data_IF_852402799580
#
_entry.id   IF_852402799580
#
_cell.length_a   1.000
_cell.length_b   1.000
_cell.length_c   1.000
_cell.angle_alpha   90.00
_cell.angle_beta   90.00
_cell.angle_gamma   90.00
#
_symmetry.space_group_name_H-M   'P 1'
#
loop_
_entity.id
_entity.type
_entity.pdbx_description
1 polymer ?
#
# COMPACT_ATOMS: atom_id res chain seq x y z
N UNK A 1 15.83 1.64 7.54
CA UNK A 1 14.38 2.18 7.80
C UNK A 1 13.84 1.46 7.52
N UNK A 2 12.47 0.98 7.89
CA UNK A 2 11.87 0.61 6.89
C UNK A 2 10.82 1.62 6.23
N UNK A 3 10.62 2.60 6.56
CA UNK A 3 9.71 3.25 6.49
C UNK A 3 10.53 4.61 5.47
N UNK A 4 11.63 3.84 4.61
CA UNK A 4 12.60 4.86 3.92
C UNK A 4 11.87 5.17 2.20
N UNK A 5 11.55 6.51 1.98
CA UNK A 5 10.94 6.07 1.08
C UNK A 5 12.37 5.91 -0.21
N UNK A 6 11.66 5.33 -1.24
CA UNK A 6 12.38 5.03 -2.06
C UNK A 6 11.58 5.61 -3.69
N UNK A 7 12.56 5.55 -4.85
CA UNK A 7 11.72 6.18 -6.10
C UNK A 7 10.55 5.70 -6.35
N UNK A 8 10.91 5.02 -7.41
CA UNK A 8 9.40 4.88 -8.45
C UNK A 8 8.14 3.84 -7.39
N UNK A 9 8.18 2.97 -6.67
CA UNK A 9 7.08 2.68 -6.21
C UNK A 9 6.95 2.88 -4.56
N UNK A 10 7.64 4.04 -4.01
CA UNK A 10 7.32 4.89 -2.68
C UNK A 10 8.52 3.99 -2.09
N UNK A 11 8.03 3.35 -0.97
CA UNK A 11 8.56 2.61 -0.27
C UNK A 11 8.55 0.94 -0.24
N UNK A 12 9.53 -0.12 0.58
CA UNK A 12 9.67 -1.14 0.49
C UNK A 12 8.13 -2.02 0.65
N UNK A 13 7.09 -1.43 1.55
CA UNK A 13 5.85 -1.93 1.81
C UNK A 13 4.66 -1.83 0.69
N UNK A 14 4.99 -0.82 -0.02
CA UNK A 14 3.77 -0.18 -1.20
C UNK A 14 4.60 -1.23 -2.49
N UNK A 15 5.82 -1.32 -2.62
CA UNK A 15 6.20 -2.24 -3.68
C UNK A 15 5.77 -3.93 -3.39
N UNK A 16 6.03 -4.28 -1.84
CA UNK A 16 5.44 -5.53 -1.00
C UNK A 16 4.05 -5.53 -1.50
N UNK A 17 3.44 -4.81 -1.27
CA UNK A 17 1.89 -4.80 -1.80
C UNK A 17 1.49 -4.88 -2.47
N UNK A 18 2.05 -3.96 -3.88
CA UNK A 18 1.30 -4.58 -5.30
C UNK A 18 1.73 -5.33 -5.87
N UNK A 19 2.66 -6.19 -5.61
CA UNK A 19 3.37 -7.24 -5.93
C UNK A 19 2.98 -8.76 -5.73
N UNK A 20 2.32 -8.56 -4.51
CA UNK A 20 1.51 -9.69 -3.80
C UNK A 20 2.44 -10.00 -3.04
N UNK A 21 3.49 -9.73 -2.37
CA UNK A 21 4.42 -10.50 -1.84
C UNK A 21 3.69 -10.34 -0.12
N UNK A 22 3.48 -11.35 0.12
CA UNK A 22 2.53 -11.26 1.32
C UNK A 22 3.85 -11.48 2.80
N UNK A 23 4.63 -12.65 2.37
CA UNK A 23 5.55 -12.21 3.45
C UNK A 23 6.78 -11.13 3.84
N UNK A 24 7.19 -10.43 2.65
CA UNK A 24 7.33 -9.19 3.00
C UNK A 24 6.65 -7.93 3.16
N UNK A 25 5.22 -7.97 3.41
CA UNK A 25 4.39 -7.29 3.78
C UNK A 25 4.67 -7.46 5.57
N UNK A 26 4.60 -9.01 5.99
CA UNK A 26 4.60 -9.47 7.33
C UNK A 26 5.54 -8.88 7.70
N UNK A 27 6.75 -9.43 6.99
CA UNK A 27 8.44 -8.52 7.55
C UNK A 27 8.07 -7.02 8.12
N UNK A 28 7.92 -6.37 7.04
CA UNK A 28 7.79 -5.07 7.02
C UNK A 28 7.07 -4.22 8.29
N UNK A 29 5.69 -4.81 8.32
CA UNK A 29 4.60 -4.06 9.58
C UNK A 29 4.99 -4.63 10.76
N UNK A 30 5.76 -5.82 10.57
CA UNK A 30 7.11 -6.47 11.99
C UNK A 30 7.77 -5.26 12.57
N UNK A 31 8.63 -5.00 11.21
CA UNK A 31 9.54 -4.04 11.54
C UNK A 31 8.88 -2.92 11.20
N UNK A 32 7.84 -2.48 11.69
CA UNK A 32 7.37 -0.91 11.98
C UNK A 32 6.74 -0.09 10.63
N UNK A 33 6.74 -0.37 9.79
CA UNK A 33 6.39 0.20 8.38
C UNK A 33 5.16 1.00 8.73
N UNK A 34 4.93 1.99 8.32
CA UNK A 34 4.01 2.90 8.64
C UNK A 34 3.31 2.56 7.46
N UNK A 35 1.65 1.36 7.56
CA UNK A 35 0.92 1.20 6.58
C UNK A 35 0.24 2.36 5.64
N UNK A 36 0.28 3.38 6.25
CA UNK A 36 -0.05 4.76 5.89
C UNK A 36 1.05 5.49 5.57
N UNK A 37 2.09 5.14 4.93
CA UNK A 37 2.92 6.02 4.41
C UNK A 37 2.49 6.34 2.99
N UNK A 38 2.56 7.99 2.52
CA UNK A 38 1.90 8.05 1.35
C UNK A 38 3.11 7.77 0.10
N UNK A 39 2.67 7.27 -0.93
CA UNK A 39 3.53 7.05 -2.02
C UNK A 39 3.80 8.43 -2.34
N UNK A 40 4.81 8.16 -3.62
CA UNK A 40 4.75 9.66 -4.68
C UNK A 40 4.55 9.20 -6.28
N UNK A 41 4.15 8.54 -5.95
CA UNK A 41 3.46 7.90 -7.77
C UNK A 41 1.61 7.18 -7.67
N UNK A 42 1.78 6.22 -8.64
CA UNK A 42 0.44 5.79 -9.33
C UNK A 42 -0.56 5.53 -7.84
N UNK A 43 -0.04 5.14 -6.29
CA UNK A 43 -0.66 4.78 -5.86
C UNK A 43 -0.71 5.23 -4.41
N UNK A 44 -1.53 5.85 -3.62
CA UNK A 44 -1.86 6.54 -2.51
C UNK A 44 -1.09 5.82 -1.27
N UNK A 45 -1.47 4.47 -1.01
CA UNK A 45 -0.44 4.02 -0.19
C UNK A 45 -0.39 2.48 -0.10
N UNK A 46 0.22 1.67 0.73
CA UNK A 46 0.49 0.29 0.63
C UNK A 46 -0.87 -0.28 0.65
N UNK A 47 -2.04 -0.47 1.20
CA UNK A 47 -3.51 -0.40 0.82
C UNK A 47 -3.85 -0.38 -0.59
N UNK A 48 -4.03 0.81 -1.34
CA UNK A 48 -4.27 1.34 -2.16
C UNK A 48 -3.55 0.34 -3.96
N UNK A 49 -2.80 0.33 -3.34
CA UNK A 49 -1.76 -0.79 -3.74
C UNK A 49 -2.28 -1.94 -4.37
N UNK A 50 -2.32 -2.62 -2.95
CA UNK A 50 -3.08 -4.23 -2.60
C UNK A 50 -4.44 -4.08 -3.30
N UNK A 51 -4.95 -2.98 -3.37
CA UNK A 51 -6.80 -2.87 -3.37
C UNK A 51 -6.59 -3.18 -5.41
N UNK A 52 -5.91 -1.59 -6.07
CA UNK A 52 -5.77 -2.04 -7.22
C UNK A 52 -5.54 -3.23 -8.12
N UNK A 53 -4.73 -3.97 -6.97
CA UNK A 53 -3.87 -4.68 -8.11
C UNK A 53 -4.52 -6.38 -7.50
N UNK A 54 -5.67 -6.57 -7.04
CA UNK A 54 -6.62 -7.41 -6.39
C UNK A 54 -5.77 -8.24 -5.56
N UNK A 55 -4.97 -7.85 -4.33
CA UNK A 55 -4.45 -8.69 -3.55
C UNK A 55 -5.05 -8.70 -2.18
N UNK A 56 -6.18 -9.42 -2.06
CA UNK A 56 -7.43 -9.52 -1.02
C UNK A 56 -6.19 -9.60 0.52
N UNK A 57 -5.71 -10.75 0.35
CA UNK A 57 -4.66 -10.93 1.79
C UNK A 57 -4.33 -10.08 2.16
N UNK A 58 -3.60 -9.38 1.40
CA UNK A 58 -2.19 -8.37 1.68
C UNK A 58 -3.15 -7.18 2.36
N UNK A 59 -4.43 -6.83 1.66
CA UNK A 59 -5.14 -5.94 1.86
C UNK A 59 -6.12 -5.60 3.63
N UNK A 60 -6.17 -7.18 3.31
CA UNK A 60 -6.26 -8.17 4.99
C UNK A 60 -5.67 -7.46 5.76
N UNK A 61 -3.88 -8.12 5.82
CA UNK A 61 -3.46 -7.33 6.62
C UNK A 61 -2.52 -6.16 7.25
N UNK A 62 -2.43 -5.01 5.86
CA UNK A 62 -2.21 -3.67 5.67
C UNK A 62 -3.84 -3.25 6.82
N UNK A 63 -5.16 -3.71 6.73
CA UNK A 63 -5.99 -3.27 7.18
C UNK A 63 -5.79 -3.53 9.31
N UNK A 64 -5.58 -4.64 9.46
CA UNK A 64 -5.06 -5.57 10.65
C UNK A 64 -4.21 -4.25 11.03
N UNK A 65 -2.78 -3.64 10.45
CA UNK A 65 -2.09 -3.21 10.85
C UNK A 65 -2.37 -1.31 11.07
N UNK A 66 -3.78 -1.49 10.77
CA UNK A 66 -4.52 -0.15 10.83
C UNK A 66 -3.96 1.07 9.74
N UNK A 67 -3.67 0.33 8.29
CA UNK A 67 -3.97 1.04 7.23
C UNK A 67 -5.27 1.78 7.21
N UNK A 68 -5.59 2.93 6.39
CA UNK A 68 -7.07 3.64 6.45
C UNK A 68 -7.47 3.38 5.11
N UNK A 69 -8.55 3.31 4.88
CA UNK A 69 -9.17 2.88 3.55
C UNK A 69 -9.04 4.67 3.00
N UNK A 70 -8.25 5.30 3.17
CA UNK A 70 -7.94 6.77 2.24
C UNK A 70 -8.14 6.15 0.83
N UNK A 71 -9.52 6.08 0.49
CA UNK A 71 -9.88 5.97 -1.10
C UNK A 71 -9.96 7.19 -1.11
N UNK A 72 -9.21 8.00 -2.18
CA UNK A 72 -9.55 9.04 -3.21
C UNK A 72 -10.95 8.90 -3.24
N UNK A 73 -12.03 9.28 -2.99
CA UNK A 73 -12.80 9.53 -3.82
C UNK A 73 -12.85 10.27 -5.13
N UNK A 74 -12.89 9.19 -6.00
CA UNK A 74 -12.33 9.83 -7.21
C UNK A 74 -13.77 9.77 -7.79
N UNK A 75 -14.35 10.14 -7.34
CA UNK A 75 -15.92 10.52 -8.30
C UNK A 75 -15.97 10.73 -9.60
N UNK A 76 -16.38 10.18 -10.20
CA UNK A 76 -16.71 9.85 -11.57
C UNK A 76 -16.01 10.74 -12.67
N UNK A 77 -14.91 10.86 -12.55
CA UNK A 77 -14.08 11.60 -13.70
C UNK A 77 -13.66 10.13 -14.75
N UNK A 78 -14.16 9.63 -15.59
CA UNK A 78 -14.06 8.51 -16.50
C UNK A 78 -15.25 8.40 -16.92
N UNK A 79 -15.39 9.60 -17.27
CA UNK A 79 -16.55 9.98 -19.20
C UNK A 79 -16.25 11.31 -19.36
N UNK A 80 -15.08 10.93 -20.22
CA UNK A 80 -15.14 11.60 -21.48
C UNK A 80 -14.75 10.50 -22.37
#
# INVERSE_FOLDING_TARGET
DPNAQGGKYGNALQAASRWGNIEAVKILLKAGANANAPSQDKYLNALDAALKEKRKEIAELLLQAGADLKTLDLDEETID
#
